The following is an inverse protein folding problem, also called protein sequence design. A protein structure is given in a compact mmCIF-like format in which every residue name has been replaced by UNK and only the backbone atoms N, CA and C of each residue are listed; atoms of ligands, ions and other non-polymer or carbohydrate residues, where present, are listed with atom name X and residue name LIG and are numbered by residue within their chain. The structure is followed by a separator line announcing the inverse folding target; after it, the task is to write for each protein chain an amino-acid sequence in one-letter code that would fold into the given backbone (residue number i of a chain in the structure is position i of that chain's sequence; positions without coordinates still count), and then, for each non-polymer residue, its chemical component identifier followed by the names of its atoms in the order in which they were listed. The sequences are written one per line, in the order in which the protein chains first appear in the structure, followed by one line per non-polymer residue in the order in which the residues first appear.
data_IF_143224388388
#
_entry.id   IF_143224388388
#
_cell.length_a   1.000
_cell.length_b   1.000
_cell.length_c   1.000
_cell.angle_alpha   90.00
_cell.angle_beta   90.00
_cell.angle_gamma   90.00
#
_symmetry.space_group_name_H-M   'P 1'
#
loop_
_entity.id
_entity.type
_entity.pdbx_description
1 polymer ?
#
# COMPACT_ATOMS: atom_id res chain seq x y z
N UNK A 1 29.36 -14.11 0.25
CA UNK A 1 28.77 -15.59 0.46
C UNK A 1 27.58 -15.33 -0.65
N UNK A 2 27.52 -16.66 -1.69
CA UNK A 2 26.91 -16.93 -2.76
C UNK A 2 25.29 -17.27 -2.27
N UNK A 3 24.11 -16.61 -2.20
CA UNK A 3 23.23 -17.56 -1.49
C UNK A 3 22.64 -18.30 -2.82
N UNK A 4 22.86 -19.61 -2.66
CA UNK A 4 21.74 -20.31 -3.90
C UNK A 4 20.39 -20.03 -3.91
N UNK A 5 19.99 -20.23 -5.14
CA UNK A 5 18.70 -20.38 -5.30
C UNK A 5 17.75 -21.68 -5.38
N UNK A 6 16.87 -21.68 -4.24
CA UNK A 6 15.93 -22.63 -3.55
C UNK A 6 14.41 -22.51 -3.86
N UNK A 7 13.47 -23.03 -3.79
CA UNK A 7 11.79 -23.49 -3.43
C UNK A 7 11.61 -21.76 -2.44
N UNK A 8 11.43 -22.11 -1.39
CA UNK A 8 11.28 -21.23 -0.43
C UNK A 8 11.57 -20.15 -1.35
N UNK A 9 13.10 -19.74 -1.18
CA UNK A 9 13.84 -17.84 -1.75
C UNK A 9 12.71 -17.97 -3.23
N UNK A 10 12.10 -18.49 -4.09
CA UNK A 10 11.49 -18.30 -5.19
C UNK A 10 9.80 -17.75 -4.48
N UNK A 11 9.60 -18.64 -4.10
CA UNK A 11 7.69 -17.94 -3.57
C UNK A 11 7.94 -17.11 -2.97
N UNK A 12 9.06 -16.66 -1.83
CA UNK A 12 9.29 -15.59 -0.78
C UNK A 12 9.50 -14.32 -1.46
N UNK A 13 10.25 -14.08 -2.93
CA UNK A 13 10.55 -13.31 -3.95
C UNK A 13 9.46 -12.94 -4.93
N UNK A 14 8.87 -13.93 -5.50
CA UNK A 14 7.73 -13.99 -5.66
C UNK A 14 6.36 -12.99 -5.28
N UNK A 15 6.09 -13.61 -3.89
CA UNK A 15 5.12 -12.95 -3.10
C UNK A 15 5.29 -11.44 -2.42
N UNK A 16 6.91 -11.33 -2.47
CA UNK A 16 6.81 -9.77 -1.97
C UNK A 16 7.14 -8.82 -3.07
N UNK A 17 7.67 -9.18 -4.51
CA UNK A 17 7.17 -8.65 -5.89
C UNK A 17 5.79 -8.13 -6.00
N UNK A 18 4.84 -9.29 -5.75
CA UNK A 18 3.69 -8.58 -5.92
C UNK A 18 3.05 -7.79 -5.19
N UNK A 19 3.06 -8.33 -4.16
CA UNK A 19 2.66 -7.12 -3.04
C UNK A 19 3.06 -5.82 -3.32
N UNK A 20 4.52 -5.46 -3.25
CA UNK A 20 5.05 -3.91 -3.82
C UNK A 20 4.42 -3.45 -4.88
N UNK A 21 4.11 -4.42 -5.89
CA UNK A 21 3.38 -3.95 -7.21
C UNK A 21 1.93 -3.37 -6.87
N UNK A 22 1.33 -4.04 -5.97
CA UNK A 22 -0.06 -3.61 -6.09
C UNK A 22 0.06 -2.61 -4.88
N UNK A 23 0.72 -2.69 -3.76
CA UNK A 23 1.52 -1.22 -3.10
C UNK A 23 1.36 0.12 -4.13
N UNK A 24 2.45 -0.12 -5.31
CA UNK A 24 3.14 1.04 -5.77
C UNK A 24 1.94 1.63 -6.60
N UNK A 25 1.03 0.57 -7.15
CA UNK A 25 -0.23 1.22 -7.68
C UNK A 25 -0.99 2.15 -7.25
N UNK A 26 -1.44 1.13 -5.92
CA UNK A 26 -2.31 1.84 -4.75
C UNK A 26 -1.73 3.67 -4.39
N UNK A 27 -0.20 3.33 -4.01
CA UNK A 27 -0.17 4.73 -3.96
C UNK A 27 0.14 5.84 -5.22
N UNK A 28 0.14 5.34 -6.44
CA UNK A 28 -0.24 6.40 -7.64
C UNK A 28 -1.58 6.95 -7.30
N UNK A 29 -2.56 6.10 -7.09
CA UNK A 29 -3.92 6.48 -6.80
C UNK A 29 -4.55 7.42 -5.80
N UNK A 30 -3.55 7.17 -4.54
CA UNK A 30 -3.72 7.68 -3.38
C UNK A 30 -3.19 9.49 -3.93
N UNK A 31 -1.96 9.44 -4.34
CA UNK A 31 -1.41 10.61 -4.51
C UNK A 31 -2.02 11.72 -5.78
N UNK A 32 -2.48 11.01 -6.49
CA UNK A 32 -3.61 11.43 -7.88
C UNK A 32 -4.78 11.76 -7.60
N UNK A 33 -5.20 11.37 -6.02
CA UNK A 33 -6.30 11.86 -5.26
C UNK A 33 -6.46 13.00 -4.61
N UNK A 34 -4.84 13.35 -4.56
CA UNK A 34 -4.44 14.68 -3.49
C UNK A 34 -4.05 14.17 -2.34
N UNK A 35 -3.92 13.14 -1.85
CA UNK A 35 -3.45 12.73 -0.85
C UNK A 35 -1.47 12.53 -0.53
N UNK A 36 -0.94 13.68 -0.41
CA UNK A 36 0.61 13.35 -0.32
C UNK A 36 0.61 12.25 0.52
N UNK A 37 1.46 11.16 0.10
CA UNK A 37 2.45 10.36 0.73
C UNK A 37 3.71 10.87 1.15
N UNK A 38 3.78 11.04 2.80
CA UNK A 38 5.10 11.84 2.92
C UNK A 38 6.07 10.36 3.32
N UNK A 39 5.59 8.81 3.78
CA UNK A 39 6.11 7.89 4.23
C UNK A 39 5.12 6.22 3.45
N UNK A 40 5.66 5.32 3.18
CA UNK A 40 5.23 4.45 3.49
C UNK A 40 6.34 3.00 4.31
N UNK A 41 5.80 2.29 4.84
CA UNK A 41 6.04 1.21 5.19
C UNK A 41 5.53 -0.21 5.46
N UNK A 42 6.08 -0.77 4.66
CA UNK A 42 5.52 -2.38 3.85
C UNK A 42 4.28 -2.33 3.42
N UNK A 43 3.11 -2.71 3.71
CA UNK A 43 1.90 -2.22 3.60
C UNK A 43 1.49 -1.12 3.68
N UNK A 44 1.69 -0.26 4.82
CA UNK A 44 1.47 1.08 5.37
C UNK A 44 1.23 2.31 4.64
N UNK A 45 0.64 2.62 4.13
CA UNK A 45 1.07 4.30 3.88
C UNK A 45 0.23 5.49 4.53
N UNK A 46 1.48 6.33 4.65
CA UNK A 46 1.31 7.66 5.57
C UNK A 46 0.80 9.16 4.50
N UNK A 47 -0.27 9.63 4.78
CA UNK A 47 -0.72 11.16 3.75
C UNK A 47 -0.51 11.95 4.76
N UNK A 48 -0.43 13.34 4.65
CA UNK A 48 0.24 14.20 5.39
C UNK A 48 -1.21 15.42 4.73
N UNK A 49 -2.11 15.73 5.07
CA UNK A 49 -3.60 16.56 5.11
C UNK A 49 -3.83 17.61 5.56
N UNK A 50 -4.10 18.96 5.14
CA UNK A 50 -4.78 20.03 6.28
C UNK A 50 -5.92 18.92 6.92
N UNK A 51 -5.95 19.59 8.32
CA UNK A 51 -7.53 19.77 8.93
C UNK A 51 -8.60 19.39 8.54
N UNK A 52 -9.62 18.66 8.54
CA UNK A 52 -11.13 18.79 7.75
C UNK A 52 -10.76 18.44 6.27
N UNK A 53 -9.75 18.16 5.60
CA UNK A 53 -9.44 17.74 4.04
C UNK A 53 -9.41 15.48 4.16
N UNK A 54 -9.92 15.31 3.32
CA UNK A 54 -9.77 13.99 3.07
C UNK A 54 -10.39 13.31 4.29
N UNK A 55 -10.51 11.66 4.07
CA UNK A 55 -10.74 10.64 5.38
C UNK A 55 -10.14 9.55 5.07
N UNK A 56 -9.58 8.71 6.09
CA UNK A 56 -9.32 7.25 6.38
C UNK A 56 -9.99 6.44 5.03
N UNK A 57 -11.28 6.66 5.87
CA UNK A 57 -12.18 5.74 4.72
C UNK A 57 -11.84 6.20 3.14
N UNK A 58 -11.84 6.98 2.81
CA UNK A 58 -11.55 7.30 1.44
C UNK A 58 -10.38 6.81 0.89
N UNK A 59 -9.50 7.49 2.07
CA UNK A 59 -8.10 6.67 1.64
C UNK A 59 -7.90 4.64 1.49
N UNK A 60 -8.88 4.44 2.39
CA UNK A 60 -8.55 2.96 2.06
C UNK A 60 -9.53 2.42 1.46
N UNK A 61 -10.26 3.01 0.99
CA UNK A 61 -11.14 2.71 -0.09
C UNK A 61 -10.23 2.70 -1.73
N UNK A 62 -9.65 3.65 -1.79
CA UNK A 62 -8.65 3.77 -2.86
C UNK A 62 -7.16 3.03 -3.06
N UNK A 63 -7.05 2.43 -1.55
CA UNK A 63 -5.86 1.37 -1.75
C UNK A 63 -6.55 0.05 -2.03
N UNK A 64 -7.96 0.09 -1.48
CA UNK A 64 -8.76 -1.50 -1.48
C UNK A 64 -8.80 -1.88 -3.12
N UNK A 65 -8.54 -0.80 -4.34
CA UNK A 65 -8.77 -1.12 -5.53
C UNK A 65 -7.84 -1.68 -6.32
N UNK A 66 -8.66 -2.92 -6.85
CA UNK A 66 -7.84 -4.02 -7.75
C UNK A 66 -7.31 -3.50 -8.89
N UNK A 67 -5.62 -3.59 -9.69
CA UNK A 67 -5.46 -3.88 -10.74
C UNK A 67 -6.26 -4.78 -11.44
N UNK A 68 -6.19 -4.13 -12.70
CA UNK A 68 -6.93 -5.24 -13.81
C UNK A 68 -6.14 -6.69 -13.71
N UNK A 69 -4.72 -6.69 -13.40
CA UNK A 69 -4.03 -7.63 -13.50
C UNK A 69 -4.43 -8.69 -12.01
N UNK A 70 -5.27 -8.08 -11.15
CA UNK A 70 -5.04 -8.96 -9.99
C UNK A 70 -6.83 -9.17 -9.65
N UNK A 71 -7.38 -8.90 -10.72
CA UNK A 71 -8.85 -9.14 -10.74
C UNK A 71 -9.03 -10.33 -9.70
N UNK A 72 -10.11 -9.96 -8.78
CA UNK A 72 -10.65 -11.06 -7.68
C UNK A 72 -9.87 -11.14 -6.42
N UNK A 73 -8.95 -10.82 -6.70
CA UNK A 73 -7.94 -10.48 -4.93
C UNK A 73 -8.30 -9.61 -4.14
N UNK A 74 -8.75 -9.92 -2.75
CA UNK A 74 -9.38 -9.64 -2.08
C UNK A 74 -8.69 -8.65 -1.26
N UNK A 75 -8.74 -7.28 -1.83
CA UNK A 75 -7.58 -6.07 -1.24
C UNK A 75 -8.54 -5.69 -0.28
N UNK A 76 -8.01 -5.83 1.20
CA UNK A 76 -8.42 -4.55 1.85
C UNK A 76 -7.48 -3.57 3.14
N UNK A 77 -8.29 -2.80 2.52
CA UNK A 77 -6.86 -1.46 3.76
C UNK A 77 -7.70 -0.62 4.99
N UNK A 78 -7.20 -0.91 6.16
CA UNK A 78 -7.15 -0.49 7.06
C UNK A 78 -6.45 0.71 8.19
N UNK A 79 -7.26 1.50 8.57
CA UNK A 79 -6.14 2.87 8.98
C UNK A 79 -7.02 3.67 9.89
N UNK A 80 -5.93 4.76 10.51
CA UNK A 80 -7.06 5.81 11.75
C UNK A 80 -6.15 7.09 10.93
N UNK A 81 -6.39 8.17 11.75
CA UNK A 81 -5.95 9.43 11.59
C UNK A 81 -5.58 10.09 13.01
N UNK A 82 -4.64 10.38 12.61
CA UNK A 82 -3.55 11.14 14.13
C UNK A 82 -2.84 12.30 13.46
N UNK A 83 -2.98 13.25 14.78
CA UNK A 83 -1.91 14.25 14.65
C UNK A 83 -0.23 13.76 14.89
N UNK A 84 -0.15 12.45 14.99
CA UNK A 84 1.43 12.38 15.10
C UNK A 84 1.36 10.51 14.92
N UNK A 85 2.35 10.22 14.39
CA UNK A 85 2.39 9.14 13.92
C UNK A 85 2.90 8.00 15.11
N UNK A 86 2.03 7.19 14.88
CA UNK A 86 1.81 6.10 16.12
C UNK A 86 2.09 4.53 15.15
N UNK A 87 3.28 3.88 16.03
CA UNK A 87 3.79 2.58 15.78
C UNK A 87 2.86 1.23 16.69
#
# INVERSE_FOLDING_TARGET
SRIETYGPKLVENIVQGTARDLLAEAMLRVEKKGYPIVMHCHDEIIAEVPEGSGSVDEMCEIMAVQPKWAEGLPLRADGFECRFYKK
#
